data_IF_081071384034
#
_entry.id   IF_081071384034
#
_cell.length_a   1.000
_cell.length_b   1.000
_cell.length_c   1.000
_cell.angle_alpha   90.00
_cell.angle_beta   90.00
_cell.angle_gamma   90.00
#
_symmetry.space_group_name_H-M   'P 1'
#
loop_
_entity.id
_entity.type
_entity.pdbx_description
1 polymer ?
#
# COMPACT_ATOMS: atom_id res chain seq x y z
N UNK A 1 26.45 -26.83 5.81
CA UNK A 1 28.12 -26.44 4.21
C UNK A 1 27.15 -26.71 3.24
N UNK A 2 26.36 -27.84 3.15
CA UNK A 2 25.16 -28.67 2.07
C UNK A 2 24.35 -27.25 1.85
N UNK A 3 23.59 -26.05 2.64
CA UNK A 3 23.02 -25.30 2.54
C UNK A 3 23.80 -24.20 1.67
N UNK A 4 24.90 -23.84 2.02
CA UNK A 4 25.56 -22.74 1.16
C UNK A 4 25.89 -23.53 -0.41
N UNK A 5 25.90 -24.78 -0.38
CA UNK A 5 26.54 -25.41 -1.95
C UNK A 5 25.52 -26.18 -2.68
N UNK A 6 23.69 -25.71 -2.22
CA UNK A 6 22.85 -25.61 -3.03
C UNK A 6 22.20 -24.48 -3.60
N UNK A 7 22.56 -23.15 -2.30
CA UNK A 7 22.52 -22.02 -3.04
C UNK A 7 23.66 -21.48 -4.22
N UNK A 8 24.50 -21.66 -3.96
CA UNK A 8 26.09 -21.17 -4.43
C UNK A 8 26.14 -20.03 -3.67
N UNK A 9 25.27 -19.54 -2.11
CA UNK A 9 25.85 -18.75 -1.42
C UNK A 9 27.45 -19.06 -0.57
N UNK A 10 28.12 -18.17 -0.58
CA UNK A 10 29.00 -18.43 0.28
C UNK A 10 29.24 -19.35 1.53
N UNK A 11 30.01 -19.80 1.99
CA UNK A 11 30.01 -20.77 3.58
C UNK A 11 29.78 -19.17 4.69
N UNK A 12 29.03 -19.81 5.38
CA UNK A 12 28.57 -18.94 6.61
C UNK A 12 27.90 -17.66 5.96
N UNK A 13 27.66 -17.14 5.47
CA UNK A 13 26.57 -15.85 4.45
C UNK A 13 25.45 -15.57 5.78
N UNK A 14 25.54 -14.52 6.35
CA UNK A 14 24.30 -14.55 7.24
C UNK A 14 23.18 -14.58 7.04
N UNK A 15 22.29 -14.89 7.97
CA UNK A 15 20.84 -15.16 7.45
C UNK A 15 20.18 -14.30 8.72
N UNK A 16 19.53 -13.26 8.36
CA UNK A 16 18.80 -12.23 9.02
C UNK A 16 17.23 -12.41 8.90
N UNK A 17 16.58 -12.55 9.88
CA UNK A 17 15.01 -13.16 10.18
C UNK A 17 14.56 -11.51 9.96
N UNK A 18 13.76 -11.54 7.99
CA UNK A 18 13.12 -10.64 8.10
C UNK A 18 11.87 -9.97 8.33
N UNK A 19 11.43 -8.87 8.11
CA UNK A 19 10.39 -8.45 8.88
C UNK A 19 8.83 -8.89 7.91
N UNK A 20 7.85 -9.00 8.42
CA UNK A 20 6.49 -9.02 7.39
C UNK A 20 6.81 -8.42 6.15
N UNK A 21 5.79 -8.74 5.19
CA UNK A 21 6.31 -8.27 3.82
C UNK A 21 5.48 -6.58 3.97
N UNK A 22 4.59 -6.42 4.42
CA UNK A 22 3.88 -4.65 4.54
C UNK A 22 4.86 -3.93 5.33
N UNK A 23 5.53 -4.39 5.96
CA UNK A 23 6.66 -3.55 7.02
C UNK A 23 8.07 -3.28 5.57
N UNK A 24 8.30 -4.08 5.10
CA UNK A 24 9.58 -4.01 3.97
C UNK A 24 9.05 -3.46 3.08
N UNK A 25 7.80 -2.95 2.40
CA UNK A 25 7.19 -2.73 1.77
C UNK A 25 7.28 -1.22 2.21
N UNK A 26 6.61 -0.91 2.97
CA UNK A 26 6.81 0.55 3.84
C UNK A 26 8.06 0.99 4.09
N UNK A 27 8.86 0.01 4.28
CA UNK A 27 10.02 0.60 4.35
C UNK A 27 10.50 1.11 3.35
N UNK A 28 10.99 0.07 2.01
CA UNK A 28 11.44 0.28 0.21
C UNK A 28 10.49 1.65 0.18
N UNK A 29 9.42 2.16 0.52
CA UNK A 29 8.82 2.96 0.02
C UNK A 29 8.69 4.33 0.62
N UNK A 30 9.67 4.16 1.49
CA UNK A 30 10.35 5.82 2.02
C UNK A 30 9.52 5.68 3.67
N UNK A 31 8.76 5.15 3.74
CA UNK A 31 7.92 5.35 5.15
C UNK A 31 8.63 5.68 6.40
N UNK A 32 9.84 5.16 6.36
CA UNK A 32 10.77 5.68 7.47
C UNK A 32 11.62 7.13 7.08
N UNK A 33 10.65 8.11 6.74
CA UNK A 33 11.62 9.54 7.08
C UNK A 33 11.02 10.14 8.17
N UNK A 34 11.58 10.25 9.05
CA UNK A 34 11.32 11.24 10.89
C UNK A 34 11.33 12.54 10.38
N UNK A 35 11.99 12.60 8.86
CA UNK A 35 11.71 14.39 9.32
C UNK A 35 10.18 14.66 8.36
N UNK A 36 9.97 14.19 7.21
CA UNK A 36 8.88 14.28 6.66
C UNK A 36 7.77 13.42 6.58
N UNK A 37 7.74 12.50 7.46
CA UNK A 37 6.60 12.02 7.96
C UNK A 37 5.75 11.59 6.74
N UNK A 38 6.11 10.85 5.78
CA UNK A 38 5.62 10.69 4.21
C UNK A 38 4.44 9.84 4.36
N UNK A 39 2.88 9.97 4.30
CA UNK A 39 2.65 8.66 4.11
C UNK A 39 2.60 7.42 3.23
N UNK A 40 2.58 6.25 3.20
CA UNK A 40 2.02 4.99 2.32
C UNK A 40 1.69 4.54 1.87
N UNK A 41 0.49 4.59 0.78
CA UNK A 41 -0.42 3.43 0.47
C UNK A 41 -0.05 2.36 -0.61
N UNK A 42 -0.25 1.10 -0.72
CA UNK A 42 -0.47 -0.26 -1.48
C UNK A 42 -1.64 0.29 -1.96
N UNK A 43 -1.72 -0.17 -2.72
CA UNK A 43 -3.20 -0.27 -3.61
C UNK A 43 -3.20 -1.60 -4.51
N UNK A 44 -3.90 -2.68 -3.87
CA UNK A 44 -4.00 -4.15 -4.85
C UNK A 44 -5.70 -4.58 -4.60
N UNK A 45 -5.89 -5.74 -4.20
CA UNK A 45 -6.91 -5.87 -4.14
C UNK A 45 -7.22 -5.64 -2.60
N UNK A 46 -6.52 -6.06 -1.65
CA UNK A 46 -6.78 -5.36 -0.31
C UNK A 46 -5.55 -3.72 -0.80
N UNK A 47 -6.19 -3.27 0.09
CA UNK A 47 -4.97 -1.55 -0.16
C UNK A 47 -4.98 -1.47 1.83
N UNK A 48 -3.63 -0.91 1.45
CA UNK A 48 -2.89 -0.83 2.84
C UNK A 48 -2.27 1.00 3.08
N UNK A 49 -3.27 1.53 3.75
CA UNK A 49 -2.75 3.35 4.23
C UNK A 49 -1.78 3.25 5.56
N UNK A 50 -0.38 3.65 5.35
CA UNK A 50 0.62 3.66 6.32
C UNK A 50 1.27 5.28 7.08
N UNK A 51 1.38 5.06 7.81
CA UNK A 51 1.85 6.55 8.09
C UNK A 51 3.25 6.15 9.16
N UNK A 52 4.06 6.37 9.62
CA UNK A 52 4.73 6.26 10.26
C UNK A 52 4.33 7.19 11.90
N UNK A 53 4.57 6.26 12.91
CA UNK A 53 4.06 6.94 14.91
C UNK A 53 5.44 6.29 15.50
N UNK A 54 6.05 7.52 16.20
CA UNK A 54 7.72 7.27 16.54
C UNK A 54 7.10 7.20 18.68
N UNK A 55 6.16 7.44 18.69
CA UNK A 55 5.72 7.03 20.19
C UNK A 55 3.89 6.66 19.74
N UNK A 56 3.55 5.86 21.02
CA UNK A 56 2.32 5.55 21.48
C UNK A 56 1.58 6.67 21.21
N UNK A 57 1.89 7.69 22.04
CA UNK A 57 0.61 8.76 21.80
C UNK A 57 0.20 9.35 20.01
N UNK A 58 1.18 9.07 19.17
CA UNK A 58 1.26 9.31 17.62
C UNK A 58 0.20 8.35 17.09
N UNK A 59 -0.32 7.36 17.64
CA UNK A 59 -1.19 6.63 17.15
C UNK A 59 -2.38 7.20 17.58
N UNK A 60 -2.87 7.57 16.32
CA UNK A 60 -4.33 7.66 16.46
C UNK A 60 -5.53 6.90 16.05
N UNK A 61 -6.41 6.69 17.04
CA UNK A 61 -7.87 5.73 16.81
C UNK A 61 -8.75 6.56 16.03
N UNK A 62 -9.40 5.67 15.40
CA UNK A 62 -10.59 6.20 14.75
C UNK A 62 -11.85 6.13 15.47
N UNK A 63 -12.68 6.41 15.49
CA UNK A 63 -13.73 6.44 16.15
C UNK A 63 -14.05 4.82 16.70
N UNK A 64 -14.03 4.48 15.13
CA UNK A 64 -14.20 2.55 15.37
C UNK A 64 -13.39 1.59 15.53
N UNK A 65 -11.99 2.86 16.08
CA UNK A 65 -11.20 1.90 16.54
C UNK A 65 -10.73 0.74 16.08
N UNK A 66 -10.82 1.03 14.53
CA UNK A 66 -10.03 0.03 13.03
C UNK A 66 -8.67 0.46 13.13
N UNK A 67 -7.80 -0.69 12.68
CA UNK A 67 -6.92 -0.55 11.99
C UNK A 67 -5.84 -1.23 12.83
N UNK A 68 -4.14 -1.03 12.84
CA UNK A 68 -3.48 -1.91 13.58
C UNK A 68 -1.85 -1.09 13.80
N UNK A 69 -1.24 -1.55 14.48
CA UNK A 69 0.38 -0.73 14.00
C UNK A 69 1.14 -1.95 14.69
N UNK A 70 2.27 -1.94 13.83
CA UNK A 70 3.39 -2.34 13.47
C UNK A 70 4.59 -2.06 13.82
N UNK A 71 5.58 -2.70 14.44
CA UNK A 71 6.59 -2.24 14.89
C UNK A 71 7.87 -2.16 13.41
N UNK A 72 8.45 -1.30 13.73
CA UNK A 72 9.17 -1.29 12.49
C UNK A 72 10.87 -1.59 12.82
N UNK A 73 11.88 -2.03 11.60
CA UNK A 73 13.08 -2.55 11.99
C UNK A 73 13.76 -1.15 12.27
N UNK A 74 13.43 -0.36 13.25
CA UNK A 74 14.19 0.50 14.14
C UNK A 74 13.91 0.55 15.33
N UNK A 75 14.57 0.87 16.67
CA UNK A 75 13.93 0.99 17.84
C UNK A 75 13.14 2.57 17.83
N UNK A 76 11.83 1.81 18.50
CA UNK A 76 11.08 3.25 18.82
C UNK A 76 10.46 4.17 17.46
N UNK A 77 10.08 2.83 16.94
CA UNK A 77 9.47 2.97 15.14
C UNK A 77 8.10 1.99 15.00
N UNK A 78 7.14 2.76 14.74
CA UNK A 78 5.86 2.00 14.52
C UNK A 78 5.41 2.10 12.99
N UNK A 79 4.55 1.53 12.06
CA UNK A 79 3.35 1.70 11.11
C UNK A 79 2.71 1.60 11.86
N UNK A 80 1.79 2.80 11.67
CA UNK A 80 0.00 2.73 11.79
C UNK A 80 -0.17 2.28 10.84
N UNK A 81 -1.16 1.84 11.06
CA UNK A 81 -1.91 1.13 9.37
C UNK A 81 -3.40 0.94 9.29
N UNK A 82 -3.72 1.28 8.23
CA UNK A 82 -5.26 1.50 7.90
C UNK A 82 -5.21 0.06 6.65
N UNK A 83 -6.11 -0.78 6.93
CA UNK A 83 -6.49 -2.22 5.54
C UNK A 83 -7.84 -1.92 5.02
N UNK A 84 -7.16 -1.71 3.83
CA UNK A 84 -9.12 -1.69 2.95
C UNK A 84 -9.02 -3.22 2.28
N UNK A 85 -10.28 -3.98 2.44
CA UNK A 85 -10.17 -4.90 2.07
C UNK A 85 -10.58 -5.45 0.41
N UNK A 86 -11.26 -4.06 0.07
CA UNK A 86 -11.36 -3.77 -1.25
C UNK A 86 -10.73 -2.84 -1.98
N UNK A 87 -9.55 -2.73 -2.41
CA UNK A 87 -8.94 -1.41 -2.64
C UNK A 87 -9.37 -1.11 -4.75
N UNK A 88 -8.38 -2.31 -4.98
CA UNK A 88 -8.84 -1.73 -7.17
C UNK A 88 -9.68 -2.84 -7.18
N UNK A 89 -10.82 -3.80 -5.90
CA UNK A 89 -11.93 -4.18 -6.35
C UNK A 89 -13.12 -3.52 -6.50
N UNK A 90 -12.99 -2.19 -5.75
CA UNK A 90 -14.05 -1.16 -5.55
C UNK A 90 -13.66 -0.26 -7.44
N UNK A 91 -12.28 0.01 -7.38
CA UNK A 91 -12.46 0.08 -8.71
C UNK A 91 -12.98 -0.18 -9.97
N UNK A 92 -12.37 -1.64 -9.83
CA UNK A 92 -12.90 -2.46 -11.12
C UNK A 92 -14.26 -2.47 -11.14
N UNK A 93 -14.86 -2.77 -10.26
CA UNK A 93 -16.97 -2.87 -9.81
C UNK A 93 -17.20 -1.30 -10.26
N UNK A 94 -16.96 0.11 -10.00
CA UNK A 94 -17.15 1.02 -9.96
C UNK A 94 -16.89 1.19 -12.06
N UNK A 95 -16.44 1.08 -12.23
CA UNK A 95 -15.74 1.42 -13.88
C UNK A 95 -16.95 0.04 -14.48
N UNK A 96 -16.82 -1.11 -14.13
CA UNK A 96 -17.88 -2.06 -14.72
C UNK A 96 -19.10 -1.89 -14.75
N UNK A 97 -19.51 -0.91 -13.86
CA UNK A 97 -20.93 -0.13 -13.97
C UNK A 97 -21.01 0.93 -14.89
N UNK A 98 -20.10 1.62 -14.60
CA UNK A 98 -19.83 2.76 -15.71
C UNK A 98 -19.66 2.09 -17.36
N UNK A 99 -19.11 1.44 -17.74
CA UNK A 99 -19.09 0.47 -19.13
C UNK A 99 -20.48 -0.27 -19.48
N UNK A 100 -21.09 -0.54 -18.34
CA UNK A 100 -22.59 -1.52 -18.43
C UNK A 100 -23.76 -0.28 -18.89
N UNK A 101 -23.42 1.31 -17.96
CA UNK A 101 -24.46 2.19 -18.71
C UNK A 101 -24.08 2.80 -20.15
N UNK A 102 -22.75 2.62 -20.15
CA UNK A 102 -22.07 3.09 -21.42
C UNK A 102 -22.28 2.27 -22.48
N UNK A 103 -22.30 0.98 -22.65
CA UNK A 103 -23.00 -0.35 -23.31
C UNK A 103 -24.62 -0.06 -23.71
N UNK A 104 -25.35 0.31 -22.81
CA UNK A 104 -26.73 0.91 -22.95
C UNK A 104 -26.82 2.18 -23.84
N UNK A 105 -25.87 3.01 -24.32
CA UNK A 105 -25.98 3.98 -25.24
C UNK A 105 -25.43 3.44 -26.40
N UNK A 106 -25.29 2.44 -26.94
CA UNK A 106 -23.67 1.94 -28.14
C UNK A 106 -22.45 2.38 -27.76
N UNK A 107 -21.93 3.35 -26.93
CA UNK A 107 -20.51 3.75 -26.53
C UNK A 107 -19.87 1.63 -25.54
N UNK A 108 -18.89 1.60 -26.65
CA UNK A 108 -17.59 0.30 -25.78
C UNK A 108 -16.36 0.97 -25.49
N UNK A 109 -16.17 0.48 -23.95
CA UNK A 109 -15.01 1.05 -23.96
C UNK A 109 -14.32 -0.46 -23.00
N UNK A 110 -13.26 -0.41 -23.34
CA UNK A 110 -12.37 -1.62 -22.28
C UNK A 110 -11.94 -0.89 -21.19
N UNK A 111 -11.84 -1.93 -20.01
CA UNK A 111 -11.25 -1.44 -18.60
C UNK A 111 -10.26 -1.02 -18.94
N UNK A 112 -9.19 -1.18 -19.87
CA UNK A 112 -7.92 -0.42 -19.88
C UNK A 112 -7.94 0.71 -20.31
N UNK A 113 -8.79 1.39 -21.48
CA UNK A 113 -9.24 2.69 -21.52
C UNK A 113 -9.77 3.11 -20.17
N UNK A 114 -10.32 3.06 -19.67
CA UNK A 114 -11.40 3.09 -18.35
C UNK A 114 -10.06 3.55 -17.53
N UNK A 115 -9.50 2.85 -16.89
CA UNK A 115 -8.07 3.00 -16.12
C UNK A 115 -7.63 4.52 -16.13
N UNK A 116 -6.98 4.47 -18.01
CA UNK A 116 -6.38 5.47 -18.57
C UNK A 116 -6.90 6.94 -18.24
N UNK A 117 -8.30 6.58 -18.45
CA UNK A 117 -9.25 8.26 -18.21
C UNK A 117 -8.74 8.20 -16.51
N UNK A 118 -9.29 7.54 -15.55
CA UNK A 118 -8.30 7.85 -13.83
C UNK A 118 -7.64 8.37 -13.62
N UNK A 119 -6.35 7.98 -14.62
CA UNK A 119 -4.96 7.69 -13.92
C UNK A 119 -4.54 9.25 -14.90
N UNK A 120 -5.09 9.41 -15.51
CA UNK A 120 -5.47 11.28 -16.33
C UNK A 120 -6.14 12.36 -15.76
N UNK A 121 -6.56 11.83 -14.55
CA UNK A 121 -7.52 12.40 -14.07
C UNK A 121 -6.67 12.64 -12.57
N UNK A 122 -6.04 11.55 -11.98
CA UNK A 122 -4.97 12.04 -10.95
C UNK A 122 -4.05 12.94 -10.91
N UNK A 123 -3.71 12.12 -12.23
CA UNK A 123 -2.06 13.05 -12.61
C UNK A 123 -2.61 14.60 -12.80
N UNK A 124 -3.50 15.21 -13.19
CA UNK A 124 -4.20 16.71 -13.06
C UNK A 124 -4.64 17.34 -12.02
N UNK A 125 -4.84 16.14 -10.79
CA UNK A 125 -5.88 16.84 -9.75
C UNK A 125 -4.85 17.02 -8.58
N UNK A 126 -4.79 18.07 -7.59
CA UNK A 126 -3.82 19.15 -7.10
C UNK A 126 -4.22 17.60 -5.72
N UNK A 127 -3.02 17.60 -5.05
CA UNK A 127 -2.99 16.78 -3.89
C UNK A 127 -3.67 17.18 -2.50
N UNK A 128 -4.69 16.63 -2.13
CA UNK A 128 -5.00 16.94 -0.90
C UNK A 128 -6.72 17.90 -1.47
N UNK A 129 -7.04 17.97 -2.79
CA UNK A 129 -8.28 18.77 -2.81
C UNK A 129 -9.31 18.03 -2.84
N UNK A 130 -9.70 17.42 -2.13
CA UNK A 130 -11.19 16.73 -2.21
C UNK A 130 -10.77 15.98 -0.88
#
# INVERSE_FOLDING_TARGET
QEAAEATGLTASTPVVLAYVDVVCTALGAGLFDRQRKPGCSIIGSTGMHMRLAETPDEVLLNEAKTGYTMTMPAPGVFAQMQSNMAATLNIDWVLGLASGILASQGITRSNGEMIALVEQWIASSQPASL
#
